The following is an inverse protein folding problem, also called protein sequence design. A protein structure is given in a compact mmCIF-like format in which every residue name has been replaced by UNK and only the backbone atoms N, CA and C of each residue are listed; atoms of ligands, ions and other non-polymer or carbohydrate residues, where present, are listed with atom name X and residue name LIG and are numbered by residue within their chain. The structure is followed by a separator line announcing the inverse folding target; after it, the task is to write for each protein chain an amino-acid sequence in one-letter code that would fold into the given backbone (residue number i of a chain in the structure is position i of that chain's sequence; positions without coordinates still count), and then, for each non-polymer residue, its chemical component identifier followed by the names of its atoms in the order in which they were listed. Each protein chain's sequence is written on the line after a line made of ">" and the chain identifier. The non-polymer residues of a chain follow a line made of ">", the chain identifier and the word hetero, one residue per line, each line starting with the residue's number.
data_IF_277410419460
#
_entry.id   IF_277410419460
#
_cell.length_a   1.000
_cell.length_b   1.000
_cell.length_c   1.000
_cell.angle_alpha   90.00
_cell.angle_beta   90.00
_cell.angle_gamma   90.00
#
_symmetry.space_group_name_H-M   'P 1'
#
loop_
_entity.id
_entity.type
_entity.pdbx_description
1 polymer ?
#
# COMPACT_ATOMS: atom_id res chain seq x y z
N UNK A 1 9.36 -12.18 1.12
CA UNK A 1 9.55 -10.96 1.08
C UNK A 1 8.46 -10.50 2.16
N UNK A 2 8.44 -10.05 2.94
CA UNK A 2 7.19 -9.56 4.32
C UNK A 2 7.32 -8.27 4.90
N UNK A 3 6.45 -7.57 4.85
CA UNK A 3 5.83 -6.23 4.94
C UNK A 3 5.88 -5.61 6.02
N UNK A 4 6.94 -4.77 6.58
CA UNK A 4 7.01 -4.27 7.96
C UNK A 4 6.70 -3.07 8.05
N UNK A 5 5.41 -2.16 8.26
CA UNK A 5 5.47 -1.03 8.24
C UNK A 5 6.05 -0.14 9.26
N UNK A 6 5.81 -0.88 10.30
CA UNK A 6 6.46 -0.69 11.63
C UNK A 6 8.04 -0.68 11.97
N UNK A 7 8.84 -0.88 10.47
CA UNK A 7 10.17 0.04 9.98
C UNK A 7 10.71 0.85 10.38
N UNK A 8 9.55 2.07 10.12
CA UNK A 8 9.56 3.37 9.90
C UNK A 8 9.78 4.48 11.50
N UNK A 9 9.70 3.21 12.11
CA UNK A 9 8.98 3.93 14.30
C UNK A 9 10.44 4.17 14.25
N UNK A 10 10.25 4.70 15.47
CA UNK A 10 11.47 4.24 16.52
C UNK A 10 10.77 3.62 17.73
N UNK A 11 11.39 2.22 18.20
CA UNK A 11 11.01 1.72 18.68
C UNK A 11 11.99 0.86 19.39
N UNK A 12 12.31 0.39 21.04
CA UNK A 12 12.56 -0.40 22.10
C UNK A 12 14.39 0.21 22.04
N UNK A 13 14.66 1.19 21.33
CA UNK A 13 16.23 1.49 21.31
C UNK A 13 16.42 1.03 19.51
N UNK A 14 15.76 1.54 19.02
CA UNK A 14 16.20 1.27 17.18
C UNK A 14 15.83 2.33 16.57
N UNK A 15 16.91 2.90 15.93
CA UNK A 15 16.82 4.18 15.17
C UNK A 15 15.92 3.31 13.86
N UNK A 16 14.93 4.73 13.53
CA UNK A 16 14.12 3.96 12.08
C UNK A 16 15.09 3.97 11.06
N UNK A 17 14.37 2.97 9.73
CA UNK A 17 15.01 3.32 8.42
C UNK A 17 14.93 4.41 7.89
N UNK A 18 16.01 4.14 7.24
CA UNK A 18 15.78 5.91 6.19
C UNK A 18 14.55 6.14 5.69
N UNK A 19 13.49 7.12 5.66
CA UNK A 19 12.55 7.36 4.96
C UNK A 19 12.28 7.51 3.81
N UNK A 20 11.11 6.38 3.20
CA UNK A 20 11.15 6.24 1.71
C UNK A 20 11.22 7.42 0.69
N UNK A 21 10.58 8.28 1.46
CA UNK A 21 10.08 9.31 0.59
C UNK A 21 11.00 9.99 0.40
N UNK A 22 12.74 9.90 0.80
CA UNK A 22 13.40 11.30 -0.09
C UNK A 22 14.14 10.58 -1.17
N UNK A 23 13.96 8.96 -1.14
CA UNK A 23 14.05 8.72 -2.44
C UNK A 23 12.82 7.67 -3.58
N UNK A 24 11.55 7.89 -2.94
CA UNK A 24 10.73 7.05 -3.97
C UNK A 24 9.92 7.85 -4.99
N UNK A 25 10.66 9.48 -5.16
CA UNK A 25 10.27 10.21 -6.16
C UNK A 25 11.20 10.78 -6.96
N UNK A 26 12.19 9.86 -6.75
CA UNK A 26 13.20 10.60 -7.81
C UNK A 26 14.41 11.62 -7.37
N UNK A 27 15.42 12.17 -8.16
CA UNK A 27 16.61 12.84 -7.93
C UNK A 27 16.65 14.22 -8.46
N UNK A 28 17.27 14.86 -8.30
CA UNK A 28 17.28 16.24 -8.72
C UNK A 28 16.61 16.80 -10.10
N UNK A 29 17.02 17.59 -10.95
CA UNK A 29 16.07 18.10 -11.63
C UNK A 29 14.56 17.54 -12.32
N UNK A 30 14.64 16.41 -12.36
CA UNK A 30 13.66 15.35 -12.43
C UNK A 30 12.80 14.45 -11.76
N UNK A 31 12.87 14.72 -10.48
CA UNK A 31 11.72 14.66 -9.30
C UNK A 31 10.69 14.75 -9.47
N UNK A 32 9.84 13.77 -9.19
CA UNK A 32 7.91 13.94 -9.13
C UNK A 32 7.74 15.25 -8.79
N UNK A 33 7.12 16.11 -10.03
CA UNK A 33 6.88 17.48 -9.56
C UNK A 33 5.65 17.29 -8.64
N UNK A 34 5.04 16.10 -8.51
CA UNK A 34 3.54 15.73 -8.15
C UNK A 34 4.01 15.19 -6.53
N UNK A 35 4.87 14.93 -6.04
CA UNK A 35 5.49 14.20 -5.28
C UNK A 35 4.58 15.02 -3.36
N UNK A 36 4.48 16.06 -3.06
CA UNK A 36 3.95 17.07 -2.19
C UNK A 36 2.03 16.51 -2.34
N UNK A 37 1.83 16.54 -3.54
CA UNK A 37 0.42 16.18 -3.68
C UNK A 37 0.18 14.88 -3.60
N UNK A 38 1.02 13.80 -4.18
CA UNK A 38 0.92 12.23 -4.04
C UNK A 38 0.60 12.23 -2.81
N UNK A 39 1.78 12.74 -1.82
CA UNK A 39 2.06 12.23 -0.35
C UNK A 39 0.35 12.32 0.36
N UNK A 40 0.20 13.48 0.39
CA UNK A 40 -0.79 14.19 1.10
C UNK A 40 -2.08 13.80 0.43
N UNK A 41 -2.28 13.24 -1.01
CA UNK A 41 -3.47 12.57 -0.78
C UNK A 41 -3.27 10.91 -0.58
N UNK A 42 -2.49 10.39 -0.86
CA UNK A 42 -2.74 9.07 0.01
C UNK A 42 -3.02 9.00 1.33
N UNK A 43 -2.05 10.17 1.78
CA UNK A 43 -2.26 9.82 3.50
C UNK A 43 -3.66 10.01 4.13
N UNK A 44 -4.05 11.41 3.36
CA UNK A 44 -5.57 11.64 3.57
C UNK A 44 -6.63 10.32 2.82
N UNK A 45 -6.57 9.97 2.37
CA UNK A 45 -6.84 8.85 1.27
C UNK A 45 -7.26 7.51 2.16
N UNK A 46 -5.93 7.22 2.69
CA UNK A 46 -5.77 6.22 3.97
C UNK A 46 -6.62 6.19 5.03
N UNK A 47 -6.34 7.93 5.81
CA UNK A 47 -6.96 8.00 6.83
C UNK A 47 -8.58 8.34 6.85
N UNK A 48 -8.66 8.82 5.52
CA UNK A 48 -10.46 8.79 5.49
C UNK A 48 -10.72 7.42 5.42
N UNK A 49 -10.58 6.61 4.90
CA UNK A 49 -10.81 4.68 4.07
C UNK A 49 -10.57 4.05 5.47
N UNK A 50 -9.66 4.73 6.48
CA UNK A 50 -9.95 3.63 7.88
C UNK A 50 -10.62 4.28 9.29
N UNK A 51 -11.27 5.62 8.94
CA UNK A 51 -12.09 6.12 9.87
C UNK A 51 -13.66 5.43 9.50
N UNK A 52 -14.02 5.16 8.16
CA UNK A 52 -15.64 4.97 8.00
C UNK A 52 -15.58 3.60 7.44
N UNK A 53 -14.40 2.81 7.53
CA UNK A 53 -14.82 1.57 7.06
C UNK A 53 -13.42 0.57 8.07
N UNK A 54 -13.98 -0.82 8.29
CA UNK A 54 -13.40 -1.79 9.00
C UNK A 54 -12.95 -2.59 7.63
N UNK A 55 -11.51 -3.06 7.43
CA UNK A 55 -10.97 -3.84 5.89
C UNK A 55 -10.18 -5.05 6.69
N UNK A 56 -11.40 -6.04 5.82
CA UNK A 56 -10.80 -7.24 6.21
C UNK A 56 -10.78 -7.87 5.16
N UNK A 57 -10.06 -9.51 4.90
CA UNK A 57 -10.59 -10.10 3.33
C UNK A 57 -11.68 -10.50 3.26
N UNK A 58 -12.03 -10.69 1.90
CA UNK A 58 -13.45 -11.52 1.75
C UNK A 58 -13.00 -12.64 2.25
N UNK A 59 -14.57 -13.02 2.57
CA UNK A 59 -14.44 -14.96 3.04
C UNK A 59 -15.63 -15.26 1.96
N UNK A 60 -15.55 -16.50 1.53
CA UNK A 60 -16.39 -17.42 0.72
C UNK A 60 -15.98 -18.69 0.91
N UNK A 61 -17.33 -19.17 1.40
CA UNK A 61 -17.51 -21.09 2.33
C UNK A 61 -16.86 -20.97 3.55
N UNK A 62 -16.43 -19.80 4.15
CA UNK A 62 -16.00 -19.81 5.62
C UNK A 62 -14.03 -19.73 5.40
N UNK A 63 -13.81 -19.65 4.66
CA UNK A 63 -12.45 -19.32 4.06
C UNK A 63 -12.01 -18.02 3.81
N UNK A 64 -11.01 -17.38 4.13
CA UNK A 64 -10.77 -16.13 3.49
C UNK A 64 -9.66 -15.91 2.72
N UNK A 65 -9.99 -15.37 1.29
CA UNK A 65 -9.17 -15.10 0.35
C UNK A 65 -8.46 -14.03 0.34
N UNK A 66 -6.84 -14.61 0.03
CA UNK A 66 -5.70 -13.47 -0.15
C UNK A 66 -5.97 -13.21 -1.87
N UNK A 67 -5.78 -12.55 -2.87
CA UNK A 67 -5.81 -11.49 -3.36
C UNK A 67 -4.42 -12.39 -4.52
N UNK A 68 -4.45 -12.69 -5.71
CA UNK A 68 -3.22 -13.17 -5.97
C UNK A 68 -2.54 -11.76 -6.70
N UNK A 69 -1.42 -11.93 -7.18
CA UNK A 69 -0.54 -10.76 -7.49
C UNK A 69 0.23 -10.88 -8.35
N UNK A 70 -0.24 -10.91 -9.84
CA UNK A 70 0.13 -11.16 -10.71
C UNK A 70 0.70 -9.65 -11.32
N UNK A 71 2.41 -9.37 -11.28
CA UNK A 71 2.84 -8.36 -12.23
C UNK A 71 2.67 -8.03 -13.06
N UNK A 72 1.93 -8.76 -14.21
CA UNK A 72 1.29 -8.30 -15.05
C UNK A 72 0.41 -7.09 -15.36
N UNK A 73 -0.40 -7.38 -14.54
CA UNK A 73 -1.55 -6.24 -14.12
C UNK A 73 -1.17 -5.26 -12.84
N UNK A 74 -1.64 -4.04 -13.18
CA UNK A 74 -1.23 -3.11 -12.57
C UNK A 74 -2.50 -2.59 -11.38
N UNK A 75 -3.09 -4.02 -11.35
CA UNK A 75 -4.38 -3.76 -10.14
C UNK A 75 -4.25 -5.32 -9.16
N UNK A 76 -4.68 -5.43 -7.95
CA UNK A 76 -4.77 -6.37 -7.48
C UNK A 76 -6.58 -6.87 -7.65
N UNK A 77 -6.85 -8.12 -8.28
CA UNK A 77 -7.95 -8.44 -7.98
C UNK A 77 -8.44 -9.36 -7.42
N UNK A 78 -9.62 -9.17 -7.00
CA UNK A 78 -10.28 -10.79 -6.35
C UNK A 78 -10.82 -11.51 -7.38
N UNK A 79 -10.54 -12.76 -7.51
CA UNK A 79 -10.13 -14.48 -8.56
C UNK A 79 -11.57 -14.52 -7.95
N UNK A 80 -12.77 -14.09 -7.97
CA UNK A 80 -14.01 -14.47 -7.43
C UNK A 80 -14.32 -15.40 -8.95
N UNK A 81 -14.37 -16.93 -9.32
CA UNK A 81 -14.60 -17.46 -10.79
C UNK A 81 -15.37 -17.52 -11.26
N UNK A 82 -15.37 -16.50 -12.42
CA UNK A 82 -15.93 -16.17 -13.79
C UNK A 82 -14.42 -15.30 -14.21
N UNK A 83 -13.67 -15.69 -15.16
CA UNK A 83 -13.44 -15.07 -16.28
C UNK A 83 -14.44 -15.65 -17.35
N UNK A 84 -15.09 -14.37 -18.01
CA UNK A 84 -15.46 -14.49 -18.96
C UNK A 84 -14.91 -12.51 -19.47
N UNK A 85 -13.87 -12.93 -20.30
CA UNK A 85 -13.87 -12.38 -21.94
C UNK A 85 -13.28 -13.29 -23.13
#
# INVERSE_FOLDING_TARGET
>A
MAFHPERFLARGGKEPETDPFTIAFGFGRRICPGLHVANESLWLSAVASLTVFDISKAVENGVEITPEVDPSFHNIRYASGTAVL
#
